data_IF_114221392699
#
_entry.id   IF_114221392699
#
_cell.length_a   1.000
_cell.length_b   1.000
_cell.length_c   1.000
_cell.angle_alpha   90.00
_cell.angle_beta   90.00
_cell.angle_gamma   90.00
#
_symmetry.space_group_name_H-M   'P 1'
#
loop_
_entity.id
_entity.type
_entity.pdbx_description
1 polymer ?
#
# COMPACT_ATOMS: atom_id res chain seq x y z
N UNK A 1 9.41 -6.02 -16.96
CA UNK A 1 9.27 -5.36 -15.54
C UNK A 1 7.65 -5.96 -14.78
N UNK A 2 7.29 -6.37 -13.87
CA UNK A 2 6.31 -6.93 -12.80
C UNK A 2 5.96 -5.96 -12.18
N UNK A 3 4.76 -5.25 -11.34
CA UNK A 3 4.22 -4.85 -10.53
C UNK A 3 5.14 -4.43 -9.15
N UNK A 4 5.59 -5.77 -8.92
CA UNK A 4 6.66 -5.62 -8.04
C UNK A 4 8.47 -4.89 -8.30
N UNK A 5 8.72 -5.32 -9.28
CA UNK A 5 10.03 -5.25 -9.87
C UNK A 5 9.68 -3.59 -9.87
N UNK A 6 8.82 -2.49 -9.94
CA UNK A 6 9.07 -1.31 -10.74
C UNK A 6 8.83 -0.24 -9.33
N UNK A 7 7.84 -1.20 -8.03
CA UNK A 7 7.42 0.03 -7.12
C UNK A 7 8.96 -0.42 -6.01
N UNK A 8 9.36 -1.74 -6.26
CA UNK A 8 10.83 -1.98 -5.67
C UNK A 8 11.87 -0.94 -5.74
N UNK A 9 12.06 -0.75 -7.10
CA UNK A 9 13.11 0.35 -8.16
C UNK A 9 12.49 1.74 -7.57
N UNK A 10 11.70 1.67 -7.62
CA UNK A 10 11.76 3.14 -7.23
C UNK A 10 11.78 4.14 -5.33
N UNK A 11 11.63 2.43 -4.57
CA UNK A 11 11.59 2.32 -3.15
C UNK A 11 13.09 2.65 -2.98
N UNK A 12 13.91 1.81 -4.00
CA UNK A 12 14.69 1.68 -3.11
C UNK A 12 16.27 2.73 -4.17
N UNK A 13 15.69 3.80 -4.87
CA UNK A 13 16.23 5.45 -5.34
C UNK A 13 16.14 6.12 -4.79
N UNK A 14 15.69 6.61 -3.44
CA UNK A 14 15.60 7.44 -2.85
C UNK A 14 16.56 7.53 -1.53
N UNK A 15 17.30 8.58 -1.06
CA UNK A 15 18.85 8.47 -0.81
C UNK A 15 18.39 7.84 0.65
N UNK A 16 19.59 7.04 1.00
CA UNK A 16 19.63 6.47 2.19
C UNK A 16 20.19 6.89 3.74
N UNK A 17 20.47 8.02 3.33
CA UNK A 17 20.94 9.20 4.38
C UNK A 17 21.09 9.72 5.55
N UNK A 18 19.40 10.05 6.00
CA UNK A 18 18.74 10.43 6.97
C UNK A 18 18.13 9.35 8.19
N UNK A 19 18.11 7.92 7.87
CA UNK A 19 17.33 7.25 8.98
C UNK A 19 18.38 6.92 9.85
N UNK A 20 19.08 7.43 10.73
CA UNK A 20 19.49 7.29 12.06
C UNK A 20 19.10 8.29 12.84
N UNK A 21 18.00 8.70 13.63
CA UNK A 21 17.70 9.68 14.57
C UNK A 21 16.23 9.15 15.19
N UNK A 22 15.66 8.22 15.19
CA UNK A 22 14.54 8.63 15.77
C UNK A 22 13.77 6.92 15.89
N UNK A 23 14.45 6.34 16.80
CA UNK A 23 13.77 5.01 17.63
C UNK A 23 14.11 5.15 18.95
N UNK A 24 12.92 4.77 19.51
CA UNK A 24 12.09 4.94 20.64
C UNK A 24 10.35 4.32 20.80
N UNK A 25 10.50 3.33 21.37
CA UNK A 25 9.55 2.16 21.99
C UNK A 25 8.28 2.05 21.60
N UNK A 26 7.45 0.65 21.78
CA UNK A 26 7.20 0.25 22.89
C UNK A 26 7.17 -1.36 22.70
N UNK A 27 7.57 -2.39 23.37
CA UNK A 27 7.84 -3.47 23.34
C UNK A 27 6.18 -4.47 23.87
N UNK A 28 6.13 -5.72 23.62
CA UNK A 28 5.18 -6.81 23.76
C UNK A 28 3.90 -7.26 23.70
N UNK A 29 4.05 -8.53 23.22
CA UNK A 29 3.20 -9.40 22.97
C UNK A 29 2.18 -9.51 23.88
N UNK A 30 0.52 -10.01 23.16
CA UNK A 30 -0.05 -11.12 23.82
C UNK A 30 -1.48 -10.39 22.89
N UNK A 31 -2.42 -11.97 22.85
CA UNK A 31 -3.13 -12.09 21.92
C UNK A 31 -4.27 -11.00 22.70
N UNK A 32 -5.14 -10.63 22.35
CA UNK A 32 -6.28 -9.57 22.72
C UNK A 32 -7.48 -8.39 22.19
N UNK A 33 -8.16 -8.81 22.31
CA UNK A 33 -9.67 -8.20 21.35
C UNK A 33 -9.50 -7.75 20.21
N UNK A 34 -10.58 -7.66 19.67
CA UNK A 34 -10.51 -6.69 18.39
C UNK A 34 -10.54 -5.27 18.65
N UNK A 35 -9.86 -4.55 19.27
CA UNK A 35 -9.83 -3.11 19.49
C UNK A 35 -9.68 -1.71 17.86
N UNK A 36 -10.62 -1.48 17.65
CA UNK A 36 -10.23 -0.18 16.32
C UNK A 36 -9.29 0.18 16.49
N UNK A 37 -8.09 -0.21 14.91
CA UNK A 37 -6.58 0.17 14.82
C UNK A 37 -6.75 1.62 15.22
N UNK A 38 -6.08 2.45 16.00
CA UNK A 38 -6.23 4.02 16.08
C UNK A 38 -5.67 4.80 15.28
N UNK A 39 -4.84 4.28 14.37
CA UNK A 39 -4.31 4.78 12.71
C UNK A 39 -4.37 4.13 11.90
N UNK A 40 -5.52 4.88 11.25
CA UNK A 40 -6.22 5.01 10.28
C UNK A 40 -5.57 6.27 9.41
N UNK A 41 -4.77 6.27 7.85
CA UNK A 41 -4.24 7.41 7.43
C UNK A 41 -5.18 7.56 6.01
N UNK A 42 -5.95 8.83 5.93
CA UNK A 42 -6.38 8.63 4.89
C UNK A 42 -5.20 9.54 3.40
N UNK A 43 -5.13 8.73 2.35
CA UNK A 43 -4.80 9.26 1.18
C UNK A 43 -5.31 10.61 0.11
N UNK A 44 -5.30 11.39 -0.58
CA UNK A 44 -5.70 11.76 -1.52
C UNK A 44 -4.97 11.87 -2.70
N UNK A 45 -5.22 11.14 -4.00
CA UNK A 45 -4.45 11.09 -4.77
C UNK A 45 -3.92 12.76 -5.55
N UNK A 46 -2.77 12.90 -6.47
CA UNK A 46 -2.19 14.37 -6.62
C UNK A 46 -2.58 14.74 -7.51
N UNK A 47 -3.75 14.29 -8.40
CA UNK A 47 -4.54 14.67 -9.39
C UNK A 47 -5.75 15.59 -9.32
N UNK A 48 -5.78 16.07 -7.74
CA UNK A 48 -6.61 16.89 -7.13
C UNK A 48 -8.35 16.13 -7.46
N UNK A 49 -8.38 14.67 -7.53
CA UNK A 49 -9.58 13.75 -7.73
C UNK A 49 -10.53 14.01 -6.16
N UNK A 50 -11.78 13.79 -6.31
CA UNK A 50 -12.60 13.72 -5.02
C UNK A 50 -12.35 12.40 -4.27
N UNK A 51 -11.21 11.14 -4.63
CA UNK A 51 -11.14 10.11 -4.35
C UNK A 51 -10.38 10.10 -3.13
N UNK A 52 -10.57 9.25 -2.42
CA UNK A 52 -9.56 8.66 -0.97
C UNK A 52 -9.82 7.55 -0.62
N UNK A 53 -8.39 7.24 0.21
CA UNK A 53 -8.44 6.09 0.84
C UNK A 53 -7.93 6.25 1.79
N UNK A 54 -7.90 4.96 2.57
CA UNK A 54 -7.79 4.69 3.59
C UNK A 54 -7.19 3.83 4.14
N UNK A 55 -5.87 3.60 4.99
CA UNK A 55 -4.71 2.56 4.91
C UNK A 55 -4.77 2.55 6.68
N UNK A 56 -4.30 1.55 7.46
CA UNK A 56 -3.45 1.47 8.30
C UNK A 56 -2.49 0.13 7.79
N UNK A 57 -1.47 0.24 8.67
CA UNK A 57 0.13 -0.04 8.80
C UNK A 57 0.59 -0.93 9.52
N UNK A 58 0.97 -2.35 9.64
CA UNK A 58 0.83 -3.27 10.46
C UNK A 58 1.95 -4.21 10.36
N UNK A 59 2.55 -4.10 11.54
CA UNK A 59 4.42 -4.65 11.56
C UNK A 59 4.04 -5.99 11.73
N UNK A 60 4.56 -6.96 10.75
CA UNK A 60 4.42 -8.71 10.90
C UNK A 60 6.07 -8.96 11.24
N UNK A 61 6.39 -9.83 12.08
CA UNK A 61 7.69 -10.07 12.47
C UNK A 61 8.73 -8.86 12.91
N UNK A 62 9.91 -9.08 12.97
CA UNK A 62 10.77 -8.06 12.83
C UNK A 62 11.05 -6.95 12.21
N UNK A 63 11.27 -6.94 10.86
CA UNK A 63 11.31 -5.71 10.19
C UNK A 63 10.71 -5.58 8.69
N UNK A 64 9.00 -6.24 8.97
CA UNK A 64 8.49 -6.12 7.78
C UNK A 64 6.93 -5.77 8.18
N UNK A 65 6.51 -5.00 7.19
CA UNK A 65 4.84 -4.01 7.29
C UNK A 65 4.26 -4.97 6.40
N UNK A 66 2.61 -4.96 6.86
CA UNK A 66 1.65 -5.06 5.69
C UNK A 66 0.71 -4.05 6.01
N UNK A 67 -0.08 -3.77 4.75
CA UNK A 67 -0.85 -2.44 4.69
C UNK A 67 -2.40 -2.65 4.52
N UNK A 68 -3.05 -2.68 5.47
CA UNK A 68 -4.60 -2.91 5.48
C UNK A 68 -5.22 -1.54 4.55
N UNK A 69 -6.28 -1.91 3.48
CA UNK A 69 -7.09 -0.97 2.73
C UNK A 69 -8.57 -1.00 3.58
N UNK A 70 -8.93 0.03 4.69
CA UNK A 70 -10.20 0.13 4.98
C UNK A 70 -11.04 1.13 4.25
N UNK A 71 -10.57 1.40 3.41
CA UNK A 71 -11.60 2.20 2.28
C UNK A 71 -10.98 2.69 1.01
N UNK A 72 -11.54 2.05 0.00
CA UNK A 72 -11.35 2.08 -1.21
C UNK A 72 -12.23 3.40 -1.93
N UNK A 73 -12.16 3.94 -2.76
CA UNK A 73 -12.87 4.32 -3.73
C UNK A 73 -14.29 3.64 -4.76
N UNK A 74 -14.96 4.71 -4.71
CA UNK A 74 -15.90 4.09 -5.97
C UNK A 74 -15.27 3.61 -7.47
N UNK A 75 -15.25 2.70 -7.94
CA UNK A 75 -14.41 2.08 -9.15
C UNK A 75 -15.42 3.13 -10.50
N UNK A 76 -16.62 3.35 -10.23
CA UNK A 76 -17.82 3.68 -11.14
C UNK A 76 -18.13 2.68 -11.98
N UNK A 77 -18.29 1.86 -11.21
CA UNK A 77 -18.64 0.03 -12.36
C UNK A 77 -17.60 -0.59 -12.67
N UNK A 78 -16.05 -0.12 -12.51
CA UNK A 78 -15.14 -1.73 -13.07
C UNK A 78 -14.90 -2.28 -11.72
N UNK A 79 -13.90 -3.20 -12.64
CA UNK A 79 -13.56 -4.39 -11.99
C UNK A 79 -13.24 -4.62 -10.49
N UNK A 80 -13.55 -5.05 -9.52
CA UNK A 80 -13.27 -4.92 -8.06
C UNK A 80 -12.03 -6.26 -8.03
N UNK A 81 -11.92 -6.77 -9.05
CA UNK A 81 -11.35 -8.22 -8.95
C UNK A 81 -9.78 -8.26 -8.27
N UNK A 82 -9.65 -9.41 -7.80
CA UNK A 82 -8.15 -9.10 -6.36
C UNK A 82 -6.89 -9.19 -6.99
N UNK A 83 -7.04 -9.71 -8.21
CA UNK A 83 -5.84 -9.61 -9.45
C UNK A 83 -5.61 -7.98 -9.96
N UNK A 84 -6.70 -7.80 -10.29
CA UNK A 84 -6.75 -6.30 -11.02
C UNK A 84 -6.59 -5.13 -9.95
N UNK A 85 -7.08 -5.41 -8.70
CA UNK A 85 -6.73 -3.80 -7.83
C UNK A 85 -5.28 -4.53 -7.19
N UNK A 86 -4.87 -5.34 -7.20
CA UNK A 86 -3.67 -6.30 -6.56
C UNK A 86 -4.00 -6.15 -5.31
N UNK A 87 -5.24 -6.82 -4.20
CA UNK A 87 -5.43 -7.01 -3.10
C UNK A 87 -5.38 -8.64 -2.77
N UNK A 88 -5.25 -8.72 -1.22
CA UNK A 88 -5.72 -10.06 -0.29
C UNK A 88 -6.62 -9.56 0.59
N UNK A 89 -7.09 -10.48 1.01
CA UNK A 89 -7.83 -11.04 1.88
C UNK A 89 -7.36 -10.33 2.99
N UNK A 90 -7.35 -9.38 4.13
CA UNK A 90 -6.83 -9.18 5.47
C UNK A 90 -7.46 -9.95 6.18
N UNK A 91 -6.28 -10.73 7.54
CA UNK A 91 -7.06 -11.39 8.72
C UNK A 91 -7.45 -10.38 9.88
N UNK A 92 -7.06 -9.04 9.91
CA UNK A 92 -7.66 -8.33 10.39
C UNK A 92 -8.95 -7.39 10.31
N UNK A 93 -9.24 -5.82 10.71
CA UNK A 93 -10.45 -5.65 11.14
C UNK A 93 -10.80 -5.17 9.33
N UNK A 94 -9.40 -4.47 8.59
CA UNK A 94 -9.53 -4.21 6.99
C UNK A 94 -9.91 -5.41 6.42
N UNK A 95 -11.41 -4.97 5.60
CA UNK A 95 -11.49 -6.75 4.03
C UNK A 95 -10.57 -6.70 3.64
N UNK A 96 -9.58 -6.07 3.17
CA UNK A 96 -8.38 -6.19 2.41
C UNK A 96 -7.25 -5.97 2.89
N UNK A 97 -6.27 -6.09 2.30
CA UNK A 97 -4.19 -5.66 2.39
C UNK A 97 -4.34 -5.47 0.79
N UNK A 98 -3.17 -4.55 0.94
CA UNK A 98 -2.78 -4.53 -0.62
C UNK A 98 -1.93 -5.94 -0.54
N UNK A 99 -2.30 -6.36 -1.38
CA UNK A 99 -1.21 -7.85 -2.07
C UNK A 99 0.07 -7.44 -2.19
N UNK A 100 0.95 -8.10 -1.70
CA UNK A 100 2.60 -7.70 -1.73
C UNK A 100 3.39 -9.01 -2.03
N UNK A 101 4.33 -9.12 -3.35
CA UNK A 101 5.00 -10.07 -3.12
C UNK A 101 5.84 -10.46 -2.31
N UNK A 102 5.73 -12.09 -1.88
CA UNK A 102 6.20 -12.74 -0.43
C UNK A 102 8.45 -12.23 -0.80
N UNK A 103 8.54 -11.14 0.56
CA UNK A 103 9.71 -11.34 0.26
C UNK A 103 10.02 -10.07 -0.01
N UNK A 104 8.95 -9.02 -0.55
CA UNK A 104 8.90 -7.36 -0.93
C UNK A 104 8.00 -6.43 -0.12
N UNK A 105 8.23 -7.04 1.48
CA UNK A 105 7.18 -6.52 2.11
C UNK A 105 7.94 -4.78 2.30
N UNK A 106 7.33 -3.65 2.63
CA UNK A 106 8.02 -2.94 3.09
C UNK A 106 8.99 -3.17 4.50
N UNK A 107 9.99 -2.61 4.66
CA UNK A 107 10.73 -2.81 5.83
C UNK A 107 10.78 -1.62 6.88
N UNK A 108 10.38 -0.82 6.54
CA UNK A 108 10.17 0.28 7.36
C UNK A 108 8.97 0.93 7.46
N UNK A 109 7.76 1.54 8.21
CA UNK A 109 6.76 2.16 8.00
C UNK A 109 6.68 3.35 7.24
N UNK A 110 7.98 4.19 6.62
CA UNK A 110 8.14 5.19 5.83
C UNK A 110 7.50 4.45 4.68
N UNK A 111 8.41 3.51 4.04
CA UNK A 111 8.40 2.24 2.56
C UNK A 111 6.77 1.93 2.69
N UNK A 112 6.01 1.45 3.78
CA UNK A 112 4.42 1.02 3.72
C UNK A 112 3.93 2.22 3.43
N UNK A 113 4.15 3.51 3.97
CA UNK A 113 3.44 4.80 4.09
C UNK A 113 3.53 5.15 1.95
N UNK A 114 4.76 5.16 1.68
CA UNK A 114 4.96 5.31 -0.04
C UNK A 114 4.33 4.46 -0.85
N UNK A 115 4.39 2.97 -0.31
CA UNK A 115 3.94 2.26 -1.52
C UNK A 115 2.62 1.82 -1.00
N UNK A 116 1.92 2.20 -0.71
CA UNK A 116 0.43 2.77 -0.36
C UNK A 116 0.12 3.78 -1.07
N UNK A 117 0.94 4.91 -0.65
CA UNK A 117 0.57 6.04 -1.48
C UNK A 117 1.04 5.81 -3.52
N UNK A 118 1.78 5.40 -3.54
CA UNK A 118 1.73 4.36 -4.76
C UNK A 118 1.04 3.76 -5.66
N UNK A 119 0.16 3.06 -4.94
CA UNK A 119 -1.14 1.43 -4.98
C UNK A 119 -1.94 2.87 -4.96
N UNK A 120 -2.48 3.98 -4.29
CA UNK A 120 -3.38 4.22 -4.40
C UNK A 120 -3.45 5.35 -5.85
N UNK A 121 -2.38 5.97 -6.06
CA UNK A 121 -2.19 6.88 -7.30
C UNK A 121 -2.58 5.72 -8.54
N UNK A 122 -2.14 4.58 -9.05
CA UNK A 122 -2.29 3.11 -9.61
C UNK A 122 -3.57 3.18 -10.10
N UNK A 123 -4.39 2.44 -8.76
CA UNK A 123 -5.31 2.62 -8.31
C UNK A 123 -6.61 4.00 -9.33
N UNK A 124 -5.97 5.31 -8.86
CA UNK A 124 -7.10 5.95 -9.13
C UNK A 124 -6.76 6.22 -10.77
N UNK A 125 -5.87 6.24 -11.32
CA UNK A 125 -5.45 5.76 -12.57
C UNK A 125 -6.36 5.09 -13.16
N UNK A 126 -6.72 3.56 -12.93
CA UNK A 126 -7.63 3.17 -13.48
C UNK A 126 -9.01 2.99 -13.35
N UNK A 127 -9.35 3.92 -12.02
CA UNK A 127 -10.68 4.16 -11.96
C UNK A 127 -10.96 5.74 -12.59
N UNK A 128 -9.75 6.11 -13.55
CA UNK A 128 -10.06 7.43 -13.99
C UNK A 128 -9.91 6.64 -15.98
N UNK A 129 -9.05 5.91 -16.09
CA UNK A 129 -8.97 5.57 -17.63
C UNK A 129 -9.19 3.85 -18.27
N UNK A 130 -9.07 3.54 -16.80
CA UNK A 130 -9.59 1.70 -17.19
C UNK A 130 -8.78 1.29 -17.37
N UNK A 131 -7.35 2.00 -17.69
CA UNK A 131 -5.57 1.10 -17.20
C UNK A 131 -5.70 0.29 -16.31
N UNK A 132 -5.02 -0.71 -16.37
CA UNK A 132 -4.92 -1.66 -14.93
C UNK A 132 -3.50 -1.12 -14.63
N UNK A 133 -3.34 -1.25 -13.30
CA UNK A 133 -2.07 -1.22 -12.50
C UNK A 133 -0.75 -1.64 -13.31
N UNK A 134 -1.13 -3.21 -13.50
CA UNK A 134 -0.23 -3.85 -14.86
C UNK A 134 0.47 -2.89 -15.91
N UNK A 135 -0.97 -2.59 -16.18
CA UNK A 135 -0.79 -2.05 -17.91
C UNK A 135 -0.11 -0.40 -17.88
N UNK A 136 -0.41 -0.02 -16.40
CA UNK A 136 0.42 1.30 -15.99
C UNK A 136 2.21 0.80 -16.06
N UNK A 137 2.15 0.25 -15.22
CA UNK A 137 4.03 -0.08 -14.96
C UNK A 137 4.46 -0.67 -16.26
N UNK A 138 3.68 -1.69 -17.30
CA UNK A 138 4.41 -2.04 -18.85
C UNK A 138 4.40 -0.70 -19.23
N UNK A 139 3.78 -0.07 -19.12
CA UNK A 139 3.72 1.06 -20.00
C UNK A 139 5.31 2.06 -19.64
N UNK A 140 5.06 2.48 -18.04
CA UNK A 140 6.22 2.91 -17.74
C UNK A 140 7.74 2.33 -17.61
N UNK A 141 7.98 0.89 -18.16
CA UNK A 141 8.83 0.00 -18.71
C UNK A 141 9.44 0.04 -19.76
N UNK A 142 8.84 0.73 -20.27
CA UNK A 142 9.16 0.90 -22.15
C UNK A 142 10.37 2.04 -22.64
N UNK A 143 9.64 2.85 -21.73
CA UNK A 143 10.54 4.16 -21.70
C UNK A 143 11.30 4.73 -21.12
#
# INVERSE_FOLDING_TARGET
MNFWELINSLISGENQSEITRRQSQIHHRSASPISPDPNIYTYRPKDGSTNYFQFSYHKIGEEKYEIDIHLLPDFKGRSKDIHTIHVLDSPRQARYKVCLKAGHEPKSFQDAQELSKMYAELINIYIKTNVTPDQQIAQQSNN
#
